data_IF_575980964254
#
_entry.id   IF_575980964254
#
_cell.length_a   1.000
_cell.length_b   1.000
_cell.length_c   1.000
_cell.angle_alpha   90.00
_cell.angle_beta   90.00
_cell.angle_gamma   90.00
#
_symmetry.space_group_name_H-M   'P 1'
#
loop_
_entity.id
_entity.type
_entity.pdbx_description
1 polymer ?
#
# COMPACT_ATOMS: atom_id res chain seq x y z
N UNK A 1 -22.76 8.16 28.87
CA UNK A 1 -23.42 8.11 27.71
C UNK A 1 -21.97 8.53 27.05
N UNK A 2 -21.75 7.50 26.11
CA UNK A 2 -20.81 7.94 24.79
C UNK A 2 -21.40 7.98 23.31
N UNK A 3 -20.71 9.44 22.77
CA UNK A 3 -21.86 9.39 21.32
C UNK A 3 -20.65 8.77 20.39
N UNK A 4 -20.81 7.97 19.48
CA UNK A 4 -20.56 7.58 18.42
C UNK A 4 -20.91 8.42 17.07
N UNK A 5 -20.20 9.37 16.56
CA UNK A 5 -20.09 9.98 15.43
C UNK A 5 -19.33 9.45 14.08
N UNK A 6 -20.14 9.66 12.85
CA UNK A 6 -19.28 9.85 11.44
C UNK A 6 -19.27 10.91 11.30
N UNK A 7 -17.83 11.35 11.26
CA UNK A 7 -17.52 12.76 10.90
C UNK A 7 -16.68 12.59 9.16
N UNK A 8 -17.00 12.81 8.27
CA UNK A 8 -16.93 12.60 7.14
C UNK A 8 -16.48 10.92 6.77
N UNK A 9 -14.84 10.19 6.64
CA UNK A 9 -14.76 8.70 6.45
C UNK A 9 -14.59 8.06 8.26
N UNK A 10 -14.32 8.96 9.00
CA UNK A 10 -13.56 8.69 10.12
C UNK A 10 -15.08 8.72 11.33
N UNK A 11 -14.67 7.50 12.30
CA UNK A 11 -15.77 7.53 13.43
C UNK A 11 -15.06 8.26 14.86
N UNK A 12 -15.69 8.84 15.21
CA UNK A 12 -15.16 9.09 16.38
C UNK A 12 -16.12 9.09 17.84
N UNK A 13 -15.52 8.39 18.75
CA UNK A 13 -15.91 8.60 20.03
C UNK A 13 -15.99 9.95 21.32
N UNK A 14 -17.74 10.53 21.57
CA UNK A 14 -17.40 11.47 22.31
C UNK A 14 -17.92 11.41 24.07
N UNK A 15 -17.46 11.49 24.91
CA UNK A 15 -18.18 11.32 26.25
C UNK A 15 -18.92 12.37 26.25
N UNK A 16 -20.60 12.49 26.92
CA UNK A 16 -21.08 13.23 27.08
C UNK A 16 -20.76 14.28 28.03
N UNK A 17 -20.49 15.18 27.63
CA UNK A 17 -20.32 16.70 28.66
C UNK A 17 -18.93 17.17 28.08
N UNK A 18 -18.21 16.72 27.33
CA UNK A 18 -16.77 16.79 26.65
C UNK A 18 -17.25 17.48 25.38
N UNK A 19 -16.04 18.96 24.91
CA UNK A 19 -16.32 19.87 23.79
C UNK A 19 -15.78 19.02 22.80
N UNK A 20 -16.43 19.76 21.48
CA UNK A 20 -16.32 19.32 19.78
C UNK A 20 -15.51 18.25 19.83
N UNK A 21 -14.49 17.62 20.11
CA UNK A 21 -13.70 16.73 19.47
C UNK A 21 -13.63 15.92 20.00
N UNK A 22 -14.31 14.56 19.76
CA UNK A 22 -14.78 13.46 20.16
C UNK A 22 -12.80 12.58 19.62
N UNK A 23 -12.51 11.42 20.49
CA UNK A 23 -11.51 10.97 20.06
C UNK A 23 -11.85 9.73 18.60
N UNK A 24 -11.20 9.91 17.80
CA UNK A 24 -11.15 9.39 16.64
C UNK A 24 -10.65 7.85 17.01
N UNK A 25 -12.08 6.69 16.45
CA UNK A 25 -12.06 5.51 16.49
C UNK A 25 -11.69 4.93 15.58
N UNK A 26 -11.09 3.56 15.53
CA UNK A 26 -10.84 2.94 14.36
C UNK A 26 -11.89 1.83 13.94
N UNK A 27 -12.12 1.58 12.29
CA UNK A 27 -13.27 1.03 12.27
C UNK A 27 -13.68 -0.49 13.08
N UNK A 28 -12.24 -1.16 13.67
CA UNK A 28 -12.53 -2.07 14.05
C UNK A 28 -13.25 -2.01 15.69
N UNK A 29 -13.17 -0.77 16.15
CA UNK A 29 -13.14 -0.55 17.59
C UNK A 29 -14.60 -0.03 17.25
N UNK A 30 -15.14 0.79 16.43
CA UNK A 30 -16.43 1.56 15.62
C UNK A 30 -17.43 0.34 15.42
N UNK A 31 -17.11 -0.85 14.83
CA UNK A 31 -17.77 -1.85 14.69
C UNK A 31 -17.93 -2.75 16.12
N UNK A 32 -17.33 -2.81 16.75
CA UNK A 32 -17.35 -3.50 18.21
C UNK A 32 -18.09 -3.01 18.90
N UNK A 33 -18.30 -1.23 18.93
CA UNK A 33 -19.10 -0.77 19.56
C UNK A 33 -20.31 -0.43 19.16
N UNK A 34 -20.27 -0.87 17.63
CA UNK A 34 -21.87 -1.05 17.04
C UNK A 34 -22.84 -2.38 17.36
N UNK A 35 -21.58 -3.44 17.63
CA UNK A 35 -22.23 -4.29 17.74
C UNK A 35 -22.88 -4.61 18.87
N UNK A 36 -21.97 -4.19 20.04
CA UNK A 36 -22.54 -3.69 21.41
C UNK A 36 -23.75 -3.42 21.84
N UNK A 37 -23.69 -2.20 20.91
CA UNK A 37 -25.09 -1.30 20.76
C UNK A 37 -26.34 -2.17 20.40
N UNK A 38 -26.02 -2.58 19.02
CA UNK A 38 -27.06 -3.55 18.29
C UNK A 38 -27.72 -4.56 19.46
N UNK A 39 -26.50 -5.16 20.68
CA UNK A 39 -27.08 -6.03 21.80
C UNK A 39 -27.88 -5.58 23.05
N UNK A 40 -28.03 -4.04 22.87
CA UNK A 40 -29.14 -3.62 23.71
C UNK A 40 -30.59 -3.44 22.93
N UNK A 41 -31.39 -3.67 23.51
CA UNK A 41 -32.88 -3.74 22.74
C UNK A 41 -32.96 -1.97 22.87
N UNK A 42 -32.97 -1.12 23.56
CA UNK A 42 -33.15 0.52 23.92
C UNK A 42 -32.73 0.89 22.92
N UNK A 43 -30.99 0.77 22.42
CA UNK A 43 -30.18 1.74 21.52
C UNK A 43 -30.98 1.48 20.16
N UNK A 44 -31.66 0.36 19.47
CA UNK A 44 -31.95 -0.04 18.20
C UNK A 44 -32.63 0.61 17.89
N UNK A 45 -33.65 1.72 17.84
CA UNK A 45 -34.43 2.41 17.13
C UNK A 45 -33.72 3.84 16.80
N UNK A 46 -32.73 4.09 17.79
CA UNK A 46 -31.85 5.32 17.53
C UNK A 46 -30.39 4.91 16.78
N UNK A 47 -30.10 3.98 16.61
CA UNK A 47 -28.97 3.05 15.60
C UNK A 47 -29.83 2.73 14.30
N UNK A 48 -30.77 2.50 14.16
CA UNK A 48 -31.89 2.21 12.74
C UNK A 48 -32.17 3.45 12.39
N UNK A 49 -32.33 4.47 13.01
CA UNK A 49 -32.53 6.03 12.67
C UNK A 49 -31.07 6.40 12.45
N UNK A 50 -30.16 6.58 12.40
CA UNK A 50 -28.55 6.79 12.26
C UNK A 50 -28.59 6.41 11.15
N UNK A 51 -28.19 4.63 10.54
CA UNK A 51 -28.07 4.30 9.61
C UNK A 51 -29.10 4.50 8.45
N UNK A 52 -30.18 4.85 8.39
CA UNK A 52 -31.03 5.33 7.43
C UNK A 52 -30.67 7.11 7.05
N UNK A 53 -29.77 8.18 8.12
CA UNK A 53 -29.42 9.08 7.79
C UNK A 53 -27.28 9.21 7.03
N UNK A 54 -27.05 7.94 7.42
CA UNK A 54 -25.71 8.22 6.77
C UNK A 54 -25.90 7.58 4.93
N UNK A 55 -25.06 8.61 4.21
CA UNK A 55 -25.39 8.11 2.85
C UNK A 55 -24.01 7.07 2.57
N UNK A 56 -24.28 6.16 2.22
CA UNK A 56 -23.03 5.09 1.95
C UNK A 56 -22.40 5.36 0.76
N UNK A 57 -21.03 5.18 0.79
CA UNK A 57 -20.32 5.50 -0.89
C UNK A 57 -20.77 4.92 -1.63
N UNK A 58 -20.70 5.01 -3.16
CA UNK A 58 -21.35 4.49 -3.67
C UNK A 58 -21.24 2.79 -4.47
N UNK A 59 -19.92 2.35 -3.32
CA UNK A 59 -20.05 1.20 -3.33
C UNK A 59 -18.84 0.59 -2.49
N UNK A 60 -19.32 -0.53 -1.95
CA UNK A 60 -18.45 -1.42 -0.58
C UNK A 60 -17.91 -2.50 -0.99
N UNK A 61 -16.24 -3.20 -1.20
CA UNK A 61 -16.25 -4.59 -1.65
C UNK A 61 -17.43 -4.93 -2.73
N UNK A 62 -17.04 -4.42 -4.01
CA UNK A 62 -18.03 -4.93 -5.10
C UNK A 62 -19.88 -4.89 -5.30
N UNK A 63 -20.07 -4.73 -4.20
CA UNK A 63 -21.87 -4.41 -3.58
C UNK A 63 -22.33 -2.99 -3.35
N UNK A 64 -23.30 -2.78 -4.37
CA UNK A 64 -23.55 -0.91 -4.04
C UNK A 64 -23.87 -0.62 -2.73
N UNK A 65 -23.60 0.65 -2.12
CA UNK A 65 -23.50 1.12 -0.68
C UNK A 65 -24.89 1.32 -0.48
N UNK A 66 -26.06 1.35 -1.35
CA UNK A 66 -27.45 1.31 -0.72
C UNK A 66 -28.06 0.35 -0.50
N UNK A 67 -27.42 -0.97 -0.75
CA UNK A 67 -27.69 -2.50 -0.78
C UNK A 67 -27.44 -2.91 0.57
N UNK A 68 -26.06 -2.71 0.68
CA UNK A 68 -25.35 -2.63 2.13
C UNK A 68 -26.26 -2.44 3.13
N UNK A 69 -26.20 -0.66 2.70
CA UNK A 69 -26.96 0.04 3.83
C UNK A 69 -28.39 -0.82 3.87
N UNK A 70 -29.06 -1.39 3.25
CA UNK A 70 -30.31 -1.70 3.53
C UNK A 70 -30.36 -2.88 4.41
N UNK A 71 -29.18 -4.29 3.88
CA UNK A 71 -28.83 -5.02 4.75
C UNK A 71 -28.65 -5.04 5.75
N UNK A 72 -27.94 -3.96 6.46
CA UNK A 72 -27.57 -3.30 7.83
C UNK A 72 -28.58 -2.39 8.28
N UNK A 73 -29.31 -2.43 8.40
CA UNK A 73 -31.12 -1.72 8.43
C UNK A 73 -31.99 -3.09 8.98
N UNK A 74 -31.94 -3.88 8.03
CA UNK A 74 -32.42 -5.34 8.28
C UNK A 74 -32.16 -5.90 9.23
N UNK A 75 -30.57 -6.02 9.44
CA UNK A 75 -29.93 -6.89 10.04
C UNK A 75 -29.88 -6.29 11.66
N UNK A 76 -30.14 -4.79 11.42
CA UNK A 76 -30.16 -4.04 13.61
C UNK A 76 -31.92 -4.19 13.50
N UNK A 77 -32.77 -4.56 12.50
CA UNK A 77 -33.77 -4.62 13.14
C UNK A 77 -34.23 -5.88 13.47
N UNK A 78 -33.45 -7.18 12.84
CA UNK A 78 -33.85 -8.83 13.42
C UNK A 78 -33.06 -8.54 14.73
N UNK A 79 -31.88 -8.02 15.01
CA UNK A 79 -31.01 -8.59 16.10
C UNK A 79 -29.80 -9.29 16.18
N UNK A 80 -29.51 -9.38 14.24
CA UNK A 80 -28.57 -10.42 13.82
C UNK A 80 -27.52 -9.63 13.24
N UNK A 81 -27.03 -8.47 13.60
CA UNK A 81 -25.73 -7.65 13.11
C UNK A 81 -24.84 -8.14 13.72
N UNK A 82 -24.17 -9.40 12.46
CA UNK A 82 -22.76 -10.14 12.32
C UNK A 82 -22.08 -8.59 11.96
N UNK A 83 -21.67 -8.32 12.11
CA UNK A 83 -20.31 -6.93 11.99
C UNK A 83 -19.23 -7.98 11.09
N UNK A 84 -19.43 -9.29 10.43
CA UNK A 84 -18.52 -9.73 9.81
C UNK A 84 -18.32 -9.39 7.97
N UNK A 85 -19.29 -8.48 7.75
CA UNK A 85 -18.96 -8.47 6.26
C UNK A 85 -18.69 -6.84 6.11
N UNK A 86 -18.31 -5.81 7.03
CA UNK A 86 -17.94 -4.86 7.05
C UNK A 86 -16.62 -4.62 7.43
N UNK A 87 -15.80 -5.82 8.05
CA UNK A 87 -14.70 -5.82 7.86
C UNK A 87 -13.82 -7.31 7.80
N UNK A 88 -13.01 -7.53 6.70
CA UNK A 88 -11.83 -8.45 6.27
C UNK A 88 -12.46 -9.97 6.77
N UNK A 89 -13.34 -10.59 5.52
CA UNK A 89 -13.53 -11.69 5.48
C UNK A 89 -12.57 -12.37 4.20
N UNK A 90 -11.91 -13.21 4.32
CA UNK A 90 -11.07 -14.26 3.34
C UNK A 90 -11.88 -15.23 2.60
N UNK A 91 -12.00 -15.31 1.22
CA UNK A 91 -13.25 -16.16 0.72
C UNK A 91 -13.85 -17.42 1.33
N UNK A 92 -14.85 -17.11 1.36
CA UNK A 92 -15.64 -18.17 2.55
C UNK A 92 -15.59 -19.37 1.27
N UNK A 93 -15.02 -20.54 1.63
CA UNK A 93 -15.32 -22.27 1.63
C UNK A 93 -16.59 -22.60 1.49
N UNK A 94 -17.64 -22.83 0.36
CA UNK A 94 -18.78 -23.38 0.60
C UNK A 94 -18.54 -24.53 1.30
N UNK A 95 -20.31 -24.61 2.50
CA UNK A 95 -20.58 -25.53 2.91
C UNK A 95 -20.27 -26.73 2.59
N UNK A 96 -19.57 -27.63 2.57
CA UNK A 96 -19.53 -28.93 1.99
C UNK A 96 -20.90 -30.21 2.43
N UNK A 97 -21.72 -31.05 2.31
CA UNK A 97 -22.59 -31.49 3.05
C UNK A 97 -22.42 -32.22 4.45
N UNK A 98 -22.81 -32.78 5.64
CA UNK A 98 -22.86 -33.45 6.90
C UNK A 98 -23.07 -34.48 6.27
N UNK A 99 -21.57 -35.83 6.25
CA UNK A 99 -21.70 -36.79 6.09
C UNK A 99 -21.30 -37.34 7.62
N UNK A 100 -22.76 -38.48 7.68
CA UNK A 100 -23.00 -39.46 8.91
C UNK A 100 -21.51 -40.04 9.90
N UNK A 101 -21.74 -40.03 11.22
CA UNK A 101 -21.06 -41.47 11.73
C UNK A 101 -20.50 -42.28 11.47
N UNK A 102 -19.00 -42.61 10.79
CA UNK A 102 -17.94 -43.65 10.85
C UNK A 102 -18.20 -43.92 12.51
N UNK A 103 -17.66 -45.55 12.53
CA UNK A 103 -17.70 -45.98 14.22
C UNK A 103 -15.90 -46.28 14.35
N UNK A 104 -15.84 -46.12 15.39
CA UNK A 104 -14.11 -46.10 15.87
C UNK A 104 -13.13 -46.79 15.25
N UNK A 105 -12.13 -45.74 14.84
CA UNK A 105 -10.89 -46.55 14.20
C UNK A 105 -10.11 -46.66 15.39
N UNK A 106 -9.68 -47.95 15.30
CA UNK A 106 -8.69 -48.64 16.35
C UNK A 106 -7.12 -47.60 16.44
N UNK A 107 -7.17 -47.82 17.68
CA UNK A 107 -6.14 -46.97 18.48
C UNK A 107 -5.12 -47.33 17.47
N UNK A 108 -3.87 -46.01 17.10
CA UNK A 108 -2.67 -46.66 16.58
C UNK A 108 -1.50 -47.46 17.18
N UNK A 109 -0.62 -48.33 16.69
CA UNK A 109 0.14 -48.63 17.79
C UNK A 109 1.39 -47.81 18.09
N UNK A 110 2.07 -48.03 19.57
CA UNK A 110 3.23 -46.79 19.56
C UNK A 110 4.25 -46.95 19.01
N UNK A 111 4.30 -45.44 18.30
CA UNK A 111 5.55 -45.05 17.62
C UNK A 111 6.83 -44.96 18.19
N UNK A 112 7.53 -45.68 18.20
CA UNK A 112 8.94 -45.74 18.82
C UNK A 112 9.46 -43.94 18.88
N UNK A 113 9.70 -43.82 19.91
CA UNK A 113 10.57 -42.73 20.29
C UNK A 113 11.77 -42.48 19.02
N UNK A 114 11.93 -41.79 18.46
CA UNK A 114 12.79 -40.92 17.31
C UNK A 114 13.03 -39.56 18.26
N UNK A 115 14.27 -39.07 18.34
CA UNK A 115 14.28 -37.80 19.39
C UNK A 115 14.23 -36.67 18.25
N UNK A 116 12.92 -36.36 18.14
CA UNK A 116 12.60 -34.96 17.07
C UNK A 116 13.29 -33.86 17.80
N UNK A 117 14.97 -33.87 17.50
CA UNK A 117 15.50 -32.73 18.08
C UNK A 117 15.61 -31.53 16.50
N UNK A 118 14.09 -31.64 16.21
CA UNK A 118 14.16 -30.22 15.04
C UNK A 118 14.09 -28.98 15.53
N UNK A 119 15.16 -28.64 15.98
CA UNK A 119 15.12 -26.85 16.02
C UNK A 119 13.95 -26.45 14.99
N UNK A 120 12.66 -25.18 15.38
CA UNK A 120 12.11 -25.24 14.35
C UNK A 120 12.82 -24.10 13.40
N UNK A 121 12.90 -24.50 12.73
CA UNK A 121 13.61 -23.13 10.75
C UNK A 121 13.00 -21.74 11.08
N UNK A 122 14.31 -20.69 11.26
CA UNK A 122 13.94 -19.43 11.73
C UNK A 122 12.89 -19.25 10.30
N UNK A 123 11.96 -18.34 10.75
CA UNK A 123 10.81 -17.74 9.65
C UNK A 123 11.32 -16.04 9.91
N UNK A 124 12.06 -15.69 8.79
CA UNK A 124 12.24 -14.29 8.31
C UNK A 124 11.10 -13.30 7.33
N UNK A 125 10.88 -12.42 8.21
CA UNK A 125 10.03 -11.02 7.35
C UNK A 125 10.45 -9.92 7.39
N UNK A 126 10.20 -8.93 6.74
CA UNK A 126 10.72 -8.11 6.41
C UNK A 126 9.31 -6.65 7.14
N UNK A 127 9.80 -6.13 7.32
CA UNK A 127 8.62 -5.34 8.30
C UNK A 127 9.13 -3.33 7.58
N UNK A 128 8.22 -3.16 7.44
CA UNK A 128 8.43 -1.22 6.87
C UNK A 128 7.07 -0.83 8.14
N UNK A 129 7.32 0.47 7.60
CA UNK A 129 6.56 1.48 7.92
C UNK A 129 5.27 1.74 7.18
N UNK A 130 3.93 2.02 7.54
CA UNK A 130 2.60 2.00 6.12
C UNK A 130 3.47 3.00 5.32
N UNK A 131 2.96 2.95 4.08
CA UNK A 131 3.03 3.82 2.71
C UNK A 131 1.86 4.64 3.16
N UNK A 132 1.96 6.04 3.10
CA UNK A 132 0.70 6.96 2.79
C UNK A 132 0.89 7.06 1.55
N UNK A 133 0.10 6.99 1.01
CA UNK A 133 -0.32 7.10 -0.41
C UNK A 133 -1.02 8.37 -0.77
N UNK A 134 -1.78 9.36 0.57
CA UNK A 134 -2.92 10.38 0.23
C UNK A 134 -4.13 9.59 0.52
N UNK A 135 -4.96 10.41 1.18
CA UNK A 135 -6.67 10.07 1.56
C UNK A 135 -6.63 9.23 2.89
N UNK A 136 -5.60 8.65 3.75
CA UNK A 136 -6.46 8.99 5.27
C UNK A 136 -4.51 8.58 5.68
N UNK A 137 -4.77 9.29 6.75
CA UNK A 137 -3.30 9.44 7.77
C UNK A 137 -3.23 8.29 8.19
N UNK A 138 -2.43 7.47 7.89
CA UNK A 138 -1.86 6.20 9.00
C UNK A 138 -1.44 6.85 9.95
N UNK A 139 -1.70 5.90 11.11
CA UNK A 139 -0.43 6.42 12.62
C UNK A 139 0.23 6.09 12.46
N UNK A 140 1.60 7.06 12.47
CA UNK A 140 2.99 7.38 12.29
C UNK A 140 3.67 6.12 12.54
N UNK A 141 3.33 4.99 13.44
CA UNK A 141 3.59 4.08 14.27
C UNK A 141 3.41 2.74 13.50
N UNK A 142 2.50 2.50 12.73
CA UNK A 142 1.91 1.24 12.02
C UNK A 142 3.22 0.71 11.77
N UNK A 143 3.50 -0.65 12.15
CA UNK A 143 4.57 -1.59 11.33
C UNK A 143 3.79 -2.66 10.68
N UNK A 144 4.03 -2.74 9.43
CA UNK A 144 3.79 -4.13 8.86
C UNK A 144 4.54 -4.65 8.27
N UNK A 145 4.05 -5.89 7.62
CA UNK A 145 5.21 -6.99 6.96
C UNK A 145 4.70 -7.04 5.83
N UNK A 146 5.81 -6.72 5.16
CA UNK A 146 6.28 -6.05 3.78
C UNK A 146 6.86 -7.55 2.42
N UNK A 147 6.32 -7.38 1.69
CA UNK A 147 6.75 -8.00 0.03
C UNK A 147 7.71 -7.15 -0.59
N UNK A 148 7.53 -6.15 -0.41
CA UNK A 148 8.65 -4.74 -1.56
C UNK A 148 8.73 -3.69 -0.70
N UNK A 149 9.85 -2.85 -1.02
CA UNK A 149 10.23 -1.69 -0.68
C UNK A 149 10.74 -1.16 -2.13
N UNK A 150 10.72 0.31 -1.90
CA UNK A 150 11.54 1.23 -2.71
C UNK A 150 12.58 1.85 -2.91
N UNK A 151 13.63 1.38 -2.76
CA UNK A 151 15.62 1.83 -3.13
C UNK A 151 15.48 3.31 -2.92
N UNK A 152 16.30 4.04 -2.33
CA UNK A 152 16.69 5.60 -2.13
C UNK A 152 17.53 6.37 -3.33
N UNK A 153 17.38 7.44 -3.86
CA UNK A 153 18.52 7.64 -5.11
C UNK A 153 19.52 8.38 -3.74
N UNK A 154 21.02 7.99 -4.36
CA UNK A 154 21.67 8.65 -2.70
C UNK A 154 21.22 10.45 -2.79
N UNK A 155 21.44 11.28 -3.74
CA UNK A 155 21.14 12.61 -3.79
C UNK A 155 19.42 12.69 -2.88
N UNK A 156 18.55 11.97 -3.03
CA UNK A 156 17.22 12.06 -2.23
C UNK A 156 17.47 11.96 -0.78
N UNK A 157 18.71 11.57 -0.22
CA UNK A 157 19.11 10.82 1.03
C UNK A 157 20.12 12.39 1.44
N UNK A 158 21.08 12.32 0.64
CA UNK A 158 21.97 13.42 1.09
C UNK A 158 20.78 14.95 1.23
N UNK A 159 20.21 14.63 0.53
CA UNK A 159 19.16 16.07 0.62
C UNK A 159 18.27 16.06 2.18
N UNK A 160 17.38 14.97 2.59
CA UNK A 160 17.50 14.73 3.91
C UNK A 160 18.31 15.14 4.83
N UNK A 161 19.44 14.30 4.50
CA UNK A 161 20.74 14.85 5.84
C UNK A 161 21.38 16.35 5.96
N UNK A 162 21.02 17.29 4.80
CA UNK A 162 21.35 18.44 4.58
C UNK A 162 20.21 19.53 5.63
N UNK A 163 18.63 18.85 5.20
CA UNK A 163 18.10 19.48 5.89
C UNK A 163 17.30 19.12 7.16
N UNK A 164 18.10 18.36 7.82
CA UNK A 164 17.96 17.65 9.18
C UNK A 164 16.88 17.22 9.32
N UNK A 165 16.82 16.20 8.19
CA UNK A 165 15.22 15.16 8.01
C UNK A 165 15.20 13.72 7.99
N UNK A 166 14.58 13.19 8.75
CA UNK A 166 14.99 11.59 8.87
C UNK A 166 14.14 10.71 7.66
N UNK A 167 14.37 9.98 7.08
CA UNK A 167 14.11 9.08 6.04
C UNK A 167 12.61 8.76 6.72
N UNK A 168 11.72 8.49 6.18
CA UNK A 168 10.00 8.54 6.38
C UNK A 168 9.91 6.70 6.84
N UNK A 169 9.26 6.14 8.06
CA UNK A 169 9.15 4.49 8.26
C UNK A 169 8.90 3.89 6.95
N UNK A 170 8.22 4.55 5.63
CA UNK A 170 7.90 3.54 5.12
C UNK A 170 9.27 3.59 3.47
N UNK A 171 10.10 4.58 3.81
CA UNK A 171 11.31 4.23 3.23
C UNK A 171 12.73 3.41 3.82
N UNK A 172 11.87 2.38 5.41
CA UNK A 172 12.76 2.13 5.80
C UNK A 172 12.15 0.57 6.11
N UNK A 173 13.14 -0.63 6.16
CA UNK A 173 12.99 -2.23 6.67
C UNK A 173 13.50 -2.60 8.00
N UNK A 174 13.07 -3.02 8.58
CA UNK A 174 13.71 -4.51 9.56
C UNK A 174 13.19 -5.26 9.51
N UNK A 175 13.84 -6.21 9.59
CA UNK A 175 14.11 -8.43 9.65
C UNK A 175 13.56 -8.12 10.97
N UNK A 176 12.61 -9.07 11.14
CA UNK A 176 11.54 -9.90 11.93
C UNK A 176 11.98 -11.03 11.44
N UNK A 177 12.89 -12.08 12.88
CA UNK A 177 13.05 -13.35 12.64
C UNK A 177 12.05 -14.14 13.82
N UNK A 178 11.26 -15.28 13.66
CA UNK A 178 10.92 -15.83 14.30
C UNK A 178 11.53 -17.14 14.55
N UNK A 179 11.76 -17.81 15.74
CA UNK A 179 12.83 -18.83 16.20
C UNK A 179 14.50 -19.02 15.93
N UNK A 180 14.56 -17.61 15.98
CA UNK A 180 15.84 -17.27 15.32
C UNK A 180 17.30 -18.24 16.20
N UNK A 181 18.06 -18.99 15.09
CA UNK A 181 18.98 -19.67 15.31
C UNK A 181 20.08 -18.90 15.79
N UNK A 182 20.46 -17.61 15.16
CA UNK A 182 21.57 -16.87 15.45
C UNK A 182 21.26 -15.51 15.73
N UNK A 183 21.80 -14.69 16.38
CA UNK A 183 22.06 -13.70 16.57
C UNK A 183 22.21 -12.75 16.31
N UNK A 184 22.30 -12.69 14.25
CA UNK A 184 22.29 -11.45 13.26
C UNK A 184 21.73 -12.37 11.94
N UNK A 185 21.34 -11.32 11.51
CA UNK A 185 20.06 -11.49 9.79
C UNK A 185 21.61 -11.12 9.17
N UNK A 186 22.11 -12.01 8.08
CA UNK A 186 22.80 -11.60 6.68
C UNK A 186 21.90 -11.24 5.44
N UNK A 187 21.92 -10.13 4.89
CA UNK A 187 20.99 -9.19 3.66
C UNK A 187 22.26 -9.02 2.85
N UNK A 188 21.75 -9.86 1.62
CA UNK A 188 22.72 -10.16 0.44
C UNK A 188 22.07 -9.29 -0.86
N UNK A 189 22.69 -8.81 -1.59
CA UNK A 189 22.29 -8.38 -3.01
C UNK A 189 23.43 -8.12 -4.14
N UNK A 190 23.49 -7.97 -5.50
CA UNK A 190 24.50 -7.78 -6.08
C UNK A 190 25.47 -7.10 -6.01
N UNK A 191 24.67 -6.35 -4.87
CA UNK A 191 25.66 -4.95 -4.71
C UNK A 191 26.90 -5.04 -3.37
N UNK A 192 26.27 -6.52 -2.43
CA UNK A 192 26.73 -6.82 -1.54
C UNK A 192 26.17 -7.45 -0.33
N UNK A 193 27.26 -7.62 0.99
CA UNK A 193 26.36 -8.10 2.24
C UNK A 193 26.27 -7.36 2.85
N UNK A 194 25.12 -7.24 3.94
CA UNK A 194 25.20 -6.32 5.37
C UNK A 194 24.56 -7.26 6.15
N UNK A 195 25.68 -7.48 7.40
CA UNK A 195 24.85 -8.29 8.81
C UNK A 195 24.44 -6.95 9.73
N UNK A 196 23.24 -7.90 9.98
CA UNK A 196 22.10 -7.16 11.23
C UNK A 196 22.22 -7.82 12.52
N UNK A 197 22.77 -7.16 13.53
CA UNK A 197 22.84 -7.83 14.96
C UNK A 197 21.33 -7.86 14.96
N UNK A 198 20.72 -9.18 15.74
CA UNK A 198 19.27 -8.61 16.31
C UNK A 198 19.10 -8.90 17.73
N UNK A 199 18.07 -8.06 18.13
CA UNK A 199 17.73 -7.87 19.36
C UNK A 199 17.30 -8.80 20.62
N UNK A 200 18.25 -9.27 21.51
CA UNK A 200 17.93 -10.18 22.45
C UNK A 200 17.24 -10.91 22.97
N UNK A 201 16.07 -9.79 23.11
CA UNK A 201 14.58 -10.44 23.57
C UNK A 201 13.64 -10.89 22.41
N UNK A 202 12.67 -11.54 22.11
CA UNK A 202 11.77 -11.51 21.51
C UNK A 202 11.34 -10.23 21.77
N UNK A 203 11.04 -9.08 20.82
CA UNK A 203 9.86 -8.09 21.53
C UNK A 203 8.40 -8.57 21.49
N UNK A 204 7.54 -7.99 21.89
CA UNK A 204 6.51 -7.78 21.98
C UNK A 204 5.81 -8.81 20.81
N UNK A 205 6.10 -8.57 19.91
CA UNK A 205 5.44 -9.27 18.73
C UNK A 205 6.01 -10.75 17.96
N UNK A 206 6.61 -11.63 19.42
CA UNK A 206 6.86 -12.80 19.56
C UNK A 206 8.29 -12.97 18.94
N UNK A 207 8.65 -12.06 17.90
CA UNK A 207 9.80 -12.45 17.08
C UNK A 207 11.13 -11.54 17.67
N UNK A 208 12.19 -12.17 17.58
CA UNK A 208 13.62 -11.15 17.56
C UNK A 208 13.46 -10.16 16.09
N UNK A 209 14.02 -9.02 16.45
CA UNK A 209 14.10 -7.53 15.63
C UNK A 209 15.43 -7.61 14.91
N UNK A 210 15.81 -6.66 13.95
CA UNK A 210 17.29 -6.18 13.66
C UNK A 210 16.84 -5.12 14.58
N UNK A 211 18.40 -4.43 14.87
CA UNK A 211 18.61 -3.64 15.73
C UNK A 211 18.10 -2.35 15.22
N UNK A 212 18.77 -1.79 14.11
CA UNK A 212 18.66 -1.26 13.08
C UNK A 212 17.52 -1.02 12.39
N UNK A 213 17.08 -0.17 11.67
CA UNK A 213 16.26 -0.07 10.54
C UNK A 213 17.35 0.23 9.28
N UNK A 214 16.63 -0.32 8.07
CA UNK A 214 17.90 -0.52 6.66
C UNK A 214 17.02 0.64 6.01
N UNK A 215 17.87 1.28 5.43
CA UNK A 215 17.88 2.65 4.30
C UNK A 215 18.46 1.96 3.10
N UNK A 216 17.79 0.98 1.62
CA UNK A 216 18.72 0.26 0.60
C UNK A 216 18.29 2.08 -0.13
N UNK A 217 19.59 2.20 -0.67
CA UNK A 217 20.14 3.10 -1.58
C UNK A 217 20.88 2.90 -2.90
N UNK A 218 20.59 3.77 -4.07
CA UNK A 218 21.53 3.75 -5.48
C UNK A 218 22.03 4.70 -5.71
N UNK A 219 22.90 4.96 -6.73
CA UNK A 219 23.19 6.21 -7.19
C UNK A 219 25.13 6.53 -6.80
N UNK A 220 24.88 7.42 -6.75
CA UNK A 220 26.39 8.43 -6.36
C UNK A 220 26.68 8.66 -4.68
N UNK A 221 27.35 7.78 -4.14
CA UNK A 221 27.77 7.62 -2.80
C UNK A 221 27.90 9.03 -2.24
N UNK A 222 28.93 9.99 -3.59
CA UNK A 222 29.49 11.25 -3.31
C UNK A 222 28.37 12.28 -2.51
N UNK A 223 27.05 12.10 -3.32
CA UNK A 223 25.79 12.00 -2.52
C UNK A 223 25.09 12.59 -1.74
N UNK A 224 25.45 11.10 -0.83
CA UNK A 224 25.13 10.97 -0.09
C UNK A 224 25.14 11.84 1.76
N UNK A 225 26.60 12.95 0.99
CA UNK A 225 26.88 14.05 1.98
C UNK A 225 26.96 13.55 3.68
N UNK A 226 27.12 12.20 3.77
CA UNK A 226 27.80 11.99 5.26
C UNK A 226 26.95 11.92 5.76
N UNK A 227 25.55 11.54 5.11
CA UNK A 227 24.21 11.29 5.98
C UNK A 227 24.71 9.66 6.67
N UNK A 228 24.39 10.40 7.68
CA UNK A 228 24.14 9.13 9.45
C UNK A 228 23.60 9.11 10.33
N UNK A 229 22.50 8.15 10.77
CA UNK A 229 21.43 8.42 11.38
C UNK A 229 22.14 7.30 12.82
N UNK A 230 21.58 7.14 14.01
CA UNK A 230 22.34 5.93 14.80
C UNK A 230 21.53 4.30 14.76
N UNK A 231 20.01 4.97 14.76
CA UNK A 231 19.18 3.38 14.51
C UNK A 231 18.88 3.03 12.70
N UNK A 232 19.57 3.88 11.98
CA UNK A 232 19.48 3.32 10.56
C UNK A 232 20.54 3.33 10.17
N UNK A 233 20.71 2.24 9.67
CA UNK A 233 22.25 1.02 8.75
C UNK A 233 21.26 1.59 7.09
N UNK A 234 22.23 1.98 6.14
CA UNK A 234 22.57 2.24 4.83
C UNK A 234 23.06 1.17 4.35
N UNK A 235 22.26 0.52 3.17
CA UNK A 235 22.63 -0.30 2.25
C UNK A 235 22.47 -0.53 1.26
N UNK A 236 23.88 -0.16 0.13
CA UNK A 236 24.31 -0.01 -0.88
C UNK A 236 23.38 -1.15 -1.99
N UNK A 237 22.72 -0.82 -2.65
CA UNK A 237 21.81 -1.93 -3.93
C UNK A 237 21.87 -1.42 -5.28
N UNK A 238 22.99 -0.25 -5.43
CA UNK A 238 23.04 -0.27 -6.62
C UNK A 238 23.33 -0.95 -7.58
N UNK A 239 23.46 -1.46 -8.90
CA UNK A 239 23.66 -1.89 -10.24
C UNK A 239 24.21 -1.27 -11.26
N UNK A 240 24.81 0.18 -11.51
CA UNK A 240 24.78 0.43 -12.53
C UNK A 240 24.30 -0.01 -14.01
N UNK A 241 23.31 -0.20 -14.02
CA UNK A 241 22.60 -1.03 -14.85
C UNK A 241 21.63 -0.01 -15.43
N UNK A 242 20.56 -1.06 -16.38
CA UNK A 242 19.41 0.40 -16.66
C UNK A 242 18.58 0.42 -16.07
N UNK A 243 18.13 -0.71 -14.94
CA UNK A 243 17.39 -0.49 -13.60
C UNK A 243 18.79 -0.29 -12.78
N UNK A 244 18.38 0.77 -12.27
CA UNK A 244 19.95 1.48 -11.02
C UNK A 244 20.13 0.22 -9.81
N UNK A 245 19.41 -0.34 -10.03
CA UNK A 245 19.39 -1.04 -8.37
C UNK A 245 19.18 -2.65 -8.44
N UNK A 246 19.60 -2.89 -7.49
CA UNK A 246 19.30 -4.63 -7.33
C UNK A 246 17.90 -4.97 -7.64
N UNK A 247 17.20 -5.91 -7.70
CA UNK A 247 15.88 -6.06 -7.78
C UNK A 247 15.23 -6.77 -6.64
N UNK A 248 16.15 -7.91 -5.89
CA UNK A 248 15.97 -8.43 -4.49
C UNK A 248 16.80 -8.05 -3.51
N UNK A 249 16.62 -8.30 -2.09
CA UNK A 249 17.50 -8.69 -1.31
C UNK A 249 16.97 -9.61 -0.30
N UNK A 250 18.04 -10.95 -0.36
CA UNK A 250 18.18 -11.91 0.43
C UNK A 250 18.34 -11.68 1.47
N UNK A 251 17.39 -12.25 2.24
CA UNK A 251 17.98 -12.39 3.86
C UNK A 251 17.83 -14.15 4.46
N UNK A 252 18.66 -14.04 5.33
CA UNK A 252 19.25 -15.16 5.64
C UNK A 252 20.05 -15.24 7.41
N UNK A 253 19.48 -16.23 8.02
CA UNK A 253 19.27 -16.40 9.43
C UNK A 253 19.49 -17.59 9.37
N UNK A 254 20.39 -18.59 10.04
CA UNK A 254 20.80 -19.77 10.00
C UNK A 254 20.28 -20.73 8.75
N UNK A 255 19.15 -21.33 8.61
CA UNK A 255 18.48 -22.22 7.49
C UNK A 255 17.67 -21.41 6.96
N UNK A 256 16.69 -20.36 7.69
CA UNK A 256 15.66 -19.87 7.22
C UNK A 256 16.20 -18.42 6.45
N UNK A 257 15.22 -18.47 5.65
CA UNK A 257 15.26 -17.51 4.14
C UNK A 257 14.03 -16.81 4.04
N UNK A 258 14.21 -15.66 3.35
CA UNK A 258 13.58 -15.07 3.30
C UNK A 258 13.79 -13.42 2.03
N UNK A 259 13.02 -13.42 1.09
CA UNK A 259 13.68 -12.19 0.18
C UNK A 259 12.02 -11.06 0.18
N UNK A 260 13.39 -10.07 -0.06
CA UNK A 260 12.39 -8.26 -0.40
C UNK A 260 12.79 -8.12 -1.71
N UNK A 261 11.44 -8.01 -2.47
CA UNK A 261 11.41 -7.30 -3.35
C UNK A 261 11.80 -5.99 -3.53
N UNK A 262 12.71 -5.05 -4.24
CA UNK A 262 12.97 -4.00 -4.31
C UNK A 262 12.37 -3.30 -5.67
N UNK A 263 11.45 -2.40 -5.16
CA UNK A 263 10.58 -1.76 -6.40
C UNK A 263 10.56 -0.60 -6.87
N UNK A 264 10.23 -0.15 -7.94
CA UNK A 264 10.21 1.19 -8.37
C UNK A 264 9.83 1.08 -9.98
N UNK A 265 8.99 1.98 -10.30
CA UNK A 265 8.40 2.60 -11.77
C UNK A 265 9.64 3.64 -12.04
N UNK A 266 10.08 3.33 -13.64
CA UNK A 266 11.16 4.24 -14.15
C UNK A 266 10.69 4.72 -15.02
N UNK A 267 10.37 6.02 -15.15
CA UNK A 267 10.12 6.64 -16.59
C UNK A 267 11.35 7.15 -17.43
N UNK A 268 11.38 6.85 -18.43
CA UNK A 268 12.32 7.20 -19.66
C UNK A 268 12.38 8.63 -19.82
N UNK A 269 13.41 9.50 -19.05
CA UNK A 269 13.20 10.58 -19.48
C UNK A 269 13.33 11.26 -20.91
N UNK A 270 12.59 12.05 -21.72
CA UNK A 270 12.85 12.31 -23.71
C UNK A 270 13.59 13.01 -23.81
N UNK A 271 14.41 13.80 -22.86
CA UNK A 271 15.79 14.83 -22.95
C UNK A 271 16.72 14.09 -22.83
N UNK A 272 17.15 12.90 -22.11
CA UNK A 272 17.84 12.10 -22.09
C UNK A 272 18.17 10.87 -22.31
N UNK A 273 16.44 9.86 -22.42
CA UNK A 273 16.80 8.61 -22.81
C UNK A 273 17.21 7.67 -21.52
N UNK A 274 17.48 8.45 -20.09
CA UNK A 274 17.70 8.11 -18.62
C UNK A 274 16.71 7.28 -18.52
N UNK A 275 16.30 6.16 -17.62
CA UNK A 275 15.60 5.63 -16.83
C UNK A 275 15.60 6.36 -15.11
N UNK A 276 14.36 7.06 -15.02
CA UNK A 276 14.12 7.70 -13.54
C UNK A 276 13.06 7.46 -12.76
N UNK A 277 13.18 7.56 -11.14
CA UNK A 277 12.44 6.86 -10.55
C UNK A 277 11.06 7.53 -10.67
N UNK A 278 9.72 7.38 -10.68
CA UNK A 278 8.70 7.98 -10.63
C UNK A 278 8.31 8.43 -9.18
N UNK A 279 8.75 8.31 -8.23
CA UNK A 279 8.72 9.31 -6.89
C UNK A 279 9.50 10.54 -6.68
N UNK A 280 10.55 10.85 -7.12
CA UNK A 280 11.11 11.79 -7.32
C UNK A 280 11.05 12.37 -8.40
N UNK A 281 10.74 12.52 -9.57
CA UNK A 281 11.00 12.82 -10.82
C UNK A 281 9.93 13.67 -11.44
N UNK A 282 10.15 14.61 -12.14
CA UNK A 282 9.24 15.69 -13.21
C UNK A 282 9.30 15.14 -14.69
N UNK A 283 8.26 14.63 -15.06
CA UNK A 283 8.47 14.09 -16.70
C UNK A 283 6.98 15.06 -17.54
N UNK A 284 7.95 15.46 -18.55
CA UNK A 284 7.33 15.93 -19.50
C UNK A 284 6.36 15.75 -21.05
N UNK A 285 5.81 14.45 -20.35
CA UNK A 285 5.32 13.38 -21.66
C UNK A 285 4.12 13.13 -20.69
N UNK A 286 2.90 13.11 -21.85
CA UNK A 286 1.88 12.80 -21.62
C UNK A 286 1.90 11.47 -22.19
N UNK A 287 2.61 10.97 -22.80
CA UNK A 287 2.68 9.21 -22.96
C UNK A 287 4.43 8.76 -22.54
N UNK A 288 4.66 8.70 -21.25
CA UNK A 288 5.43 8.04 -20.90
C UNK A 288 6.04 6.90 -21.41
N UNK A 289 7.26 6.47 -21.62
CA UNK A 289 7.48 4.99 -21.54
C UNK A 289 8.00 4.35 -19.99
N UNK A 290 7.48 3.62 -19.56
CA UNK A 290 8.12 2.86 -18.52
C UNK A 290 8.01 1.61 -18.67
N UNK A 291 9.57 1.46 -17.18
CA UNK A 291 9.56 0.38 -16.62
C UNK A 291 9.05 -0.08 -14.83
N UNK A 292 8.39 -0.98 -14.99
CA UNK A 292 7.48 -1.78 -14.22
C UNK A 292 8.61 -2.30 -13.50
N UNK A 293 9.23 -2.04 -12.39
CA UNK A 293 9.95 -3.10 -11.44
C UNK A 293 9.36 -3.68 -10.61
N UNK A 294 8.70 -4.92 -10.36
CA UNK A 294 7.61 -5.28 -9.45
C UNK A 294 8.44 -6.71 -8.83
N UNK A 295 9.51 -7.27 -8.64
CA UNK A 295 10.15 -8.11 -7.73
C UNK A 295 9.34 -8.90 -7.32
N UNK A 296 9.25 -9.54 -6.52
CA UNK A 296 8.56 -10.40 -5.50
C UNK A 296 7.14 -9.97 -4.95
N UNK A 297 6.36 -9.29 -5.73
CA UNK A 297 4.84 -9.10 -5.91
C UNK A 297 4.26 -10.11 -6.39
N UNK A 298 3.15 -10.24 -6.16
CA UNK A 298 2.27 -11.20 -6.30
C UNK A 298 1.36 -10.72 -7.44
N UNK A 299 1.39 -10.55 -9.06
CA UNK A 299 1.08 -9.91 -10.44
C UNK A 299 -0.85 -10.04 -10.27
N UNK A 300 -1.27 -11.73 -9.73
CA UNK A 300 -2.81 -11.89 -9.91
C UNK A 300 -3.34 -10.65 -8.79
N UNK A 301 -2.81 -10.26 -7.90
CA UNK A 301 -3.44 -9.62 -6.47
C UNK A 301 -2.75 -7.87 -6.66
N UNK A 302 -2.39 -7.87 -7.87
CA UNK A 302 -2.02 -6.13 -7.76
C UNK A 302 -3.23 -5.23 -8.32
N UNK A 303 -2.44 -4.02 -8.06
CA UNK A 303 -3.95 -2.99 -8.49
C UNK A 303 -2.96 -1.92 -8.47
N UNK A 304 -2.43 -1.29 -10.09
CA UNK A 304 -2.13 -0.15 -10.09
C UNK A 304 -3.19 0.99 -10.49
N UNK A 305 -2.72 2.42 -9.79
CA UNK A 305 -3.89 3.18 -10.07
C UNK A 305 -2.45 4.44 -10.32
N UNK A 306 -3.52 5.15 -11.03
CA UNK A 306 -3.52 6.48 -11.23
C UNK A 306 -4.24 7.60 -11.00
N UNK A 307 -3.84 8.77 -10.22
CA UNK A 307 -5.16 9.64 -9.40
C UNK A 307 -4.63 10.83 -9.82
N UNK A 308 -5.39 12.18 -9.86
CA UNK A 308 -4.48 13.46 -9.84
C UNK A 308 -4.09 13.82 -8.70
N UNK A 309 -3.26 13.18 -7.94
CA UNK A 309 -2.31 13.54 -7.18
C UNK A 309 -3.22 14.81 -5.54
N UNK A 310 -4.00 14.66 -5.92
CA UNK A 310 -5.19 15.80 -5.05
C UNK A 310 -6.09 14.28 -3.89
N UNK A 311 -5.81 15.12 -2.35
CA UNK A 311 -6.36 13.76 -1.53
C UNK A 311 -7.91 14.27 -1.14
N UNK A 312 -8.22 15.54 -1.97
CA UNK A 312 -9.89 15.83 -1.77
C UNK A 312 -10.95 15.55 -2.53
N UNK A 313 -10.43 15.21 -3.87
CA UNK A 313 -10.82 14.19 -5.25
C UNK A 313 -10.49 13.12 -5.13
N UNK A 314 -12.00 11.80 -5.31
CA UNK A 314 -11.93 10.74 -5.87
C UNK A 314 -11.69 9.94 -6.78
N UNK A 315 -10.89 11.05 -7.93
CA UNK A 315 -10.43 10.70 -9.22
C UNK A 315 -9.52 9.91 -9.66
N UNK A 316 -9.91 8.62 -9.51
CA UNK A 316 -8.49 7.74 -9.77
C UNK A 316 -8.98 6.89 -11.02
N UNK A 317 -8.16 6.59 -11.92
CA UNK A 317 -7.73 5.15 -12.98
C UNK A 317 -7.44 4.14 -12.51
N UNK A 318 -7.99 3.46 -12.57
CA UNK A 318 -7.40 1.79 -12.41
C UNK A 318 -6.64 1.15 -14.00
N UNK A 319 -5.10 0.79 -14.19
CA UNK A 319 -4.31 0.81 -15.33
C UNK A 319 -3.71 -0.79 -14.97
N UNK A 320 -4.41 -1.58 -14.21
CA UNK A 320 -4.04 -2.61 -14.14
C UNK A 320 -3.90 -3.36 -15.34
N UNK A 321 -4.61 -4.03 -16.17
CA UNK A 321 -5.26 -4.57 -16.75
C UNK A 321 -4.11 -3.64 -18.34
N UNK A 322 -3.88 -2.97 -18.34
CA UNK A 322 -3.16 -1.80 -19.35
C UNK A 322 -1.73 -2.24 -19.21
N UNK A 323 -1.37 -2.03 -17.80
CA UNK A 323 0.21 -2.71 -17.55
C UNK A 323 0.41 -3.93 -18.17
N UNK A 324 -0.64 -4.66 -17.24
CA UNK A 324 -0.51 -6.38 -17.98
C UNK A 324 0.78 -6.99 -17.33
N UNK A 325 1.24 -6.76 -15.66
CA UNK A 325 2.16 -6.95 -15.69
C UNK A 325 2.19 -8.46 -15.27
N UNK A 326 3.30 -9.10 -16.08
CA UNK A 326 3.49 -10.85 -16.31
C UNK A 326 4.71 -11.20 -15.52
N UNK A 327 5.86 -10.37 -14.99
CA UNK A 327 7.05 -10.94 -14.15
C UNK A 327 7.63 -9.46 -13.69
N UNK A 328 8.89 -9.60 -12.94
CA UNK A 328 9.72 -9.11 -12.29
C UNK A 328 9.73 -7.42 -12.99
N UNK A 329 9.94 -7.57 -14.50
CA UNK A 329 10.03 -6.31 -15.33
C UNK A 329 8.89 -6.12 -15.94
N UNK A 330 8.28 -4.83 -16.40
CA UNK A 330 7.17 -4.94 -17.29
C UNK A 330 7.66 -3.53 -18.10
N UNK A 331 7.79 -3.56 -19.94
CA UNK A 331 7.92 -2.21 -20.32
C UNK A 331 6.39 -1.86 -21.21
N UNK A 332 5.91 -0.26 -20.26
CA UNK A 332 4.99 0.18 -21.25
C UNK A 332 5.64 1.20 -22.04
N UNK A 333 5.19 1.97 -22.96
CA UNK A 333 4.63 2.95 -23.22
C UNK A 333 3.59 3.68 -23.16
N UNK A 334 3.34 4.29 -22.39
CA UNK A 334 1.77 4.64 -22.17
C UNK A 334 0.74 5.52 -23.24
N UNK A 335 -0.30 4.66 -23.39
CA UNK A 335 -1.21 5.64 -24.38
C UNK A 335 -1.82 7.14 -24.03
N UNK A 336 -1.63 7.74 -24.69
CA UNK A 336 -2.27 9.24 -24.41
C UNK A 336 -3.42 9.45 -23.96
N UNK A 337 -4.51 8.19 -24.26
CA UNK A 337 -6.09 8.35 -24.26
C UNK A 337 -6.37 6.25 -24.02
N UNK A 338 -7.04 6.10 -23.30
CA UNK A 338 -8.19 4.61 -22.90
C UNK A 338 -9.33 5.34 -23.27
N UNK A 339 -9.73 4.22 -23.78
CA UNK A 339 -11.19 4.03 -23.69
C UNK A 339 -11.88 3.28 -22.25
N UNK A 340 -12.59 4.24 -21.73
CA UNK A 340 -13.11 3.48 -20.67
C UNK A 340 -14.27 2.77 -20.23
N UNK A 341 -14.96 2.43 -21.63
CA UNK A 341 -16.32 1.88 -21.71
C UNK A 341 -15.73 0.25 -22.24
N UNK A 342 -15.13 -0.86 -21.72
CA UNK A 342 -14.98 -2.57 -22.04
C UNK A 342 -13.89 -2.43 -22.48
N UNK A 343 -12.99 -0.77 -22.42
CA UNK A 343 -11.33 -1.12 -22.46
C UNK A 343 -10.37 -1.79 -21.06
N UNK A 344 -9.10 -1.71 -21.36
CA UNK A 344 -8.60 -2.40 -20.32
C UNK A 344 -8.18 -1.40 -18.67
N UNK A 345 -8.91 -0.63 -19.07
CA UNK A 345 -8.85 0.68 -18.07
C UNK A 345 -10.19 0.81 -17.25
N UNK A 346 -10.47 1.26 -15.55
CA UNK A 346 -11.60 1.31 -15.07
C UNK A 346 -11.19 2.39 -14.49
N UNK A 347 -12.41 3.34 -14.49
CA UNK A 347 -12.56 5.09 -13.73
C UNK A 347 -13.50 5.30 -13.13
N UNK A 348 -13.03 5.82 -11.63
CA UNK A 348 -13.70 6.69 -10.49
C UNK A 348 -13.96 8.31 -11.21
N UNK A 349 -14.74 8.51 -11.57
CA UNK A 349 -14.48 9.95 -12.25
C UNK A 349 -15.50 10.80 -10.84
N UNK A 350 -15.10 12.17 -10.42
CA UNK A 350 -15.74 13.35 -10.16
C UNK A 350 -16.58 14.28 -10.65
N UNK A 351 -17.56 14.42 -11.15
CA UNK A 351 -18.00 14.60 -11.75
C UNK A 351 -18.52 16.65 -10.84
N UNK A 352 -18.01 16.57 -9.80
CA UNK A 352 -18.24 17.85 -8.48
C UNK A 352 -17.05 18.44 -8.78
N UNK A 353 -15.98 18.34 -8.54
CA UNK A 353 -14.78 19.29 -8.40
C UNK A 353 -13.87 18.75 -9.11
N UNK A 354 -14.13 18.52 -10.79
CA UNK A 354 -13.16 17.60 -11.69
C UNK A 354 -12.30 18.60 -12.67
N UNK A 355 -10.98 18.63 -12.55
CA UNK A 355 -10.35 18.44 -13.36
C UNK A 355 -10.83 17.51 -14.31
N UNK A 356 -11.60 17.70 -15.37
CA UNK A 356 -12.30 16.44 -15.66
C UNK A 356 -10.93 15.34 -16.65
N UNK A 357 -11.13 13.90 -16.30
CA UNK A 357 -9.99 13.43 -17.11
C UNK A 357 -10.56 13.32 -18.36
N UNK A 358 -11.77 14.00 -18.46
CA UNK A 358 -12.79 13.28 -19.97
C UNK A 358 -12.84 14.50 -20.48
N UNK A 359 -12.30 13.91 -21.64
CA UNK A 359 -12.44 15.67 -22.99
C UNK A 359 -14.24 16.03 -22.89
N UNK A 360 -14.23 17.30 -22.83
CA UNK A 360 -15.44 18.05 -23.50
C UNK A 360 -14.92 18.07 -25.20
N UNK A 361 -15.30 17.37 -26.18
CA UNK A 361 -15.97 17.42 -27.06
C UNK A 361 -15.04 18.54 -28.09
N UNK A 362 -14.91 19.54 -27.39
CA UNK A 362 -14.88 20.66 -28.61
C UNK A 362 -13.24 21.73 -28.30
N UNK A 363 -12.30 20.60 -27.54
CA UNK A 363 -10.75 21.16 -27.60
C UNK A 363 -9.65 19.74 -28.17
N UNK A 364 -8.86 19.55 -29.00
CA UNK A 364 -8.10 19.61 -28.90
C UNK A 364 -7.44 17.58 -28.91
N UNK A 365 -7.29 17.07 -29.99
CA UNK A 365 -6.28 16.33 -30.68
C UNK A 365 -6.93 15.17 -32.06
N UNK A 366 -6.69 14.71 -32.84
CA UNK A 366 -6.92 14.56 -34.14
C UNK A 366 -7.12 12.81 -33.60
N UNK A 367 -6.86 11.70 -32.59
CA UNK A 367 -6.68 10.76 -32.40
C UNK A 367 -7.61 10.25 -31.39
N UNK A 368 -8.23 11.04 -30.10
CA UNK A 368 -9.52 10.91 -29.03
C UNK A 368 -11.06 10.50 -29.95
N UNK A 369 -11.47 9.37 -29.32
CA UNK A 369 -12.62 8.66 -29.76
C UNK A 369 -13.73 9.36 -28.43
N UNK A 370 -15.21 9.71 -28.88
CA UNK A 370 -16.05 10.00 -27.70
C UNK A 370 -15.87 8.94 -26.31
N UNK A 371 -15.98 9.48 -25.20
CA UNK A 371 -15.93 8.57 -24.17
C UNK A 371 -14.42 7.71 -23.97
N UNK A 372 -13.49 8.28 -24.82
CA UNK A 372 -11.91 8.43 -24.28
C UNK A 372 -11.56 9.32 -23.00
N UNK A 373 -10.49 8.56 -21.91
CA UNK A 373 -10.01 9.40 -20.67
C UNK A 373 -8.55 9.61 -21.07
N UNK A 374 -8.07 10.86 -20.64
CA UNK A 374 -7.01 10.62 -20.28
C UNK A 374 -5.94 9.95 -19.68
N UNK A 375 -5.30 8.81 -19.88
CA UNK A 375 -4.33 8.49 -18.62
C UNK A 375 -3.38 9.21 -17.82
N UNK A 376 -2.67 10.34 -18.00
CA UNK A 376 -2.14 11.03 -17.45
C UNK A 376 -2.52 12.54 -17.64
N UNK A 377 -3.28 12.86 -16.75
CA UNK A 377 -4.32 14.07 -16.74
C UNK A 377 -2.88 15.48 -16.61
N UNK A 378 -3.35 16.68 -17.29
CA UNK A 378 -2.59 18.32 -16.64
C UNK A 378 -2.20 18.34 -15.24
N UNK A 379 -1.14 18.64 -15.23
CA UNK A 379 -0.57 18.80 -13.73
C UNK A 379 -0.16 17.79 -13.08
N UNK A 380 -0.44 17.45 -11.89
CA UNK A 380 -0.02 16.33 -10.46
C UNK A 380 -0.64 15.39 -10.90
N UNK A 381 -0.36 14.10 -10.63
CA UNK A 381 -0.59 12.82 -11.45
C UNK A 381 -0.14 12.23 -10.07
N UNK A 382 -0.59 10.74 -9.50
CA UNK A 382 -0.42 10.14 -8.58
C UNK A 382 -0.16 8.49 -9.25
N UNK A 383 1.28 7.97 -9.01
CA UNK A 383 0.81 6.16 -9.97
C UNK A 383 0.99 6.06 -7.83
N UNK A 384 0.26 4.88 -8.00
CA UNK A 384 0.19 4.05 -6.27
C UNK A 384 -0.06 2.48 -6.99
N UNK A 385 0.73 1.40 -6.54
CA UNK A 385 0.83 0.17 -6.42
C UNK A 385 0.40 -0.28 -5.24
N UNK A 386 -0.74 -1.02 -4.99
CA UNK A 386 -1.26 -1.82 -4.02
C UNK A 386 -1.02 -3.39 -4.28
N UNK A 387 -0.84 -4.15 -3.05
CA UNK A 387 -0.74 -5.77 -3.22
C UNK A 387 -1.73 -6.06 -2.44
N UNK A 388 -3.60 -6.38 -2.69
CA UNK A 388 -4.53 -6.37 -1.82
C UNK A 388 -4.55 -4.82 -1.79
N UNK A 389 -4.80 -4.67 -0.21
CA UNK A 389 -4.78 -3.41 0.15
C UNK A 389 -4.02 -2.56 0.87
N UNK A 390 -2.58 -2.98 0.72
CA UNK A 390 -1.22 -2.92 1.32
C UNK A 390 -0.68 -1.75 -0.10
N UNK A 391 -0.29 -0.66 0.26
CA UNK A 391 0.30 0.33 -0.58
C UNK A 391 1.79 -0.73 -0.59
N UNK A 392 2.49 -0.60 -1.81
CA UNK A 392 3.73 -1.31 -2.34
C UNK A 392 4.52 0.10 -2.58
N UNK A 393 3.84 0.99 -3.56
CA UNK A 393 4.72 1.92 -4.51
C UNK A 393 3.87 3.04 -4.39
N UNK A 394 4.66 4.26 -4.37
CA UNK A 394 3.51 5.64 -4.26
C UNK A 394 4.80 6.31 -5.35
N UNK A 395 4.37 7.09 -5.99
CA UNK A 395 5.12 7.99 -7.05
C UNK A 395 4.03 9.18 -7.74
N UNK A 396 4.79 10.43 -7.55
CA UNK A 396 4.26 11.28 -8.15
C UNK A 396 5.29 11.89 -9.42
N UNK A 397 4.19 12.25 -10.28
CA UNK A 397 4.46 12.44 -11.65
C UNK A 397 3.76 14.00 -12.22
N UNK A 398 4.62 15.28 -12.74
CA UNK A 398 3.89 15.79 -13.18
C UNK A 398 3.76 16.06 -14.47
N UNK A 399 3.41 16.52 -15.13
CA UNK A 399 2.98 16.96 -16.74
C UNK A 399 2.56 17.82 -17.37
N UNK A 400 2.79 18.41 -18.40
CA UNK A 400 2.80 19.38 -19.17
C UNK A 400 1.57 19.85 -20.00
N UNK A 401 0.79 20.78 -19.77
CA UNK A 401 0.03 21.13 -20.86
C UNK A 401 0.23 21.51 -22.32
N UNK A 402 1.22 21.94 -22.52
CA UNK A 402 2.13 21.82 -23.92
C UNK A 402 3.66 21.93 -23.88
N UNK A 403 4.37 21.31 -25.03
CA UNK A 403 5.76 21.19 -24.48
C UNK A 403 6.61 22.35 -24.70
N UNK A 404 6.06 24.01 -24.34
CA UNK A 404 6.51 24.78 -24.68
C UNK A 404 6.21 25.93 -23.20
N UNK A 405 5.97 25.31 -21.91
CA UNK A 405 5.96 25.54 -20.47
C UNK A 405 6.79 24.91 -19.81
N UNK A 406 7.73 25.25 -19.44
CA UNK A 406 8.44 25.07 -18.52
C UNK A 406 8.09 25.45 -17.44
N UNK A 407 8.03 24.26 -16.14
CA UNK A 407 7.37 24.79 -15.03
C UNK A 407 9.29 24.70 -14.45
N UNK A 408 9.80 25.84 -13.75
CA UNK A 408 10.89 25.73 -12.68
C UNK A 408 10.57 24.34 -12.32
N UNK A 409 12.07 23.27 -11.47
CA UNK A 409 11.67 22.56 -11.25
C UNK A 409 10.44 22.37 -10.04
N UNK A 410 9.32 21.69 -9.76
CA UNK A 410 8.50 21.80 -8.80
C UNK A 410 9.26 22.08 -7.77
N UNK A 411 8.75 23.39 -6.93
CA UNK A 411 8.96 23.31 -5.44
C UNK A 411 7.63 22.68 -5.00
N UNK A 412 8.20 21.58 -4.11
CA UNK A 412 7.61 20.92 -2.91
C UNK A 412 7.49 21.79 -2.21
N UNK A 413 6.26 22.26 -1.69
CA UNK A 413 6.35 23.28 -0.57
C UNK A 413 6.64 22.02 0.68
N UNK A 414 7.59 22.54 1.32
CA UNK A 414 8.50 21.59 2.16
C UNK A 414 7.54 21.58 4.29
N UNK A 415 6.29 21.61 3.66
CA UNK A 415 5.28 21.67 4.75
C UNK A 415 4.30 20.95 4.73
N UNK A 416 4.25 19.46 4.27
CA UNK A 416 3.54 18.31 4.25
C UNK A 416 4.21 17.18 4.56
#
# INVERSE_FOLDING_TARGET
VSELRLEGRRFRLRRAGEAERGRPVSNTEAASLLARACDDPRLRPELIEALARVRPPSRVVGRRGDELRAELIEAARSGALVLTELIDAPPRLAPGPIFEYAPPVPAPAPIDDAPIDDAPTPILTFITGVLDCGGVASPPEIEVDTPALAPTPAGVIGRLHRWERRPSPAMLFKVKVFAASEDQVTLSCDAGDLELPLDGSAGSLGGRMSQKWVLPWYGDGSELEGAAWDDIELYEVGTGNKIPFATKVEGSCGAGKATLGLVDVLFEDPDSGEARTARYGVFRSRRPKATFVLPGLDHGRLRIVLDDGYDDTDDELDITELVAAAGDETELEFPGWVNFDGGPCQAVVNDEFGRVRRLPQEEVERDSLEGDMAVFMLGENRLRIYQDDLAVFCGHSLHYEEPEQIVPAGHYPTDQ
#
